data_IF_686828388672
#
_entry.id   IF_686828388672
#
_cell.length_a   1.000
_cell.length_b   1.000
_cell.length_c   1.000
_cell.angle_alpha   90.00
_cell.angle_beta   90.00
_cell.angle_gamma   90.00
#
_symmetry.space_group_name_H-M   'P 1'
#
loop_
_entity.id
_entity.type
_entity.pdbx_description
1 polymer ?
#
# COMPACT_ATOMS: atom_id res chain seq x y z
N UNK A 1 -8.35 3.53 13.11
CA UNK A 1 -8.43 2.91 12.36
C UNK A 1 -8.18 1.93 12.20
N UNK A 2 -8.78 0.32 11.31
CA UNK A 2 -8.38 -0.81 11.03
C UNK A 2 -7.54 -0.61 10.39
N UNK A 3 -6.52 -1.68 10.33
CA UNK A 3 -5.96 -2.57 9.17
C UNK A 3 -6.48 -2.38 8.21
N UNK A 4 -7.99 -3.03 7.63
CA UNK A 4 -8.76 -3.19 6.36
C UNK A 4 -9.14 -1.59 5.94
N UNK A 5 -9.27 -0.49 6.84
CA UNK A 5 -9.22 0.65 6.58
C UNK A 5 -8.41 1.19 6.05
N UNK A 6 -7.01 1.02 6.48
CA UNK A 6 -5.94 1.54 5.84
C UNK A 6 -5.61 1.10 4.49
N UNK A 7 -5.96 -0.47 4.19
CA UNK A 7 -5.44 -1.50 3.09
C UNK A 7 -6.78 -0.82 1.61
N UNK A 8 -7.63 -0.56 2.22
CA UNK A 8 -8.84 -0.09 1.11
C UNK A 8 -8.47 1.51 0.34
N UNK A 9 -8.11 2.19 1.70
CA UNK A 9 -7.11 3.56 1.13
C UNK A 9 -6.15 3.30 0.11
N UNK A 10 -5.18 2.67 0.56
CA UNK A 10 -3.85 2.16 -0.04
C UNK A 10 -4.09 1.69 -1.42
N UNK A 11 -5.39 0.72 -1.36
CA UNK A 11 -5.52 -0.12 -2.64
C UNK A 11 -6.63 0.97 -3.85
N UNK A 12 -6.75 2.12 -3.21
CA UNK A 12 -7.77 2.86 -3.56
C UNK A 12 -6.34 3.96 -4.69
N UNK A 13 -5.14 4.10 -3.80
CA UNK A 13 -3.90 4.99 -4.28
C UNK A 13 -3.11 3.88 -5.50
N UNK A 14 -3.09 2.88 -5.06
CA UNK A 14 -2.44 1.80 -6.38
C UNK A 14 -3.47 1.69 -7.75
N UNK A 15 -4.65 1.80 -7.45
CA UNK A 15 -5.50 1.58 -8.67
C UNK A 15 -5.30 2.77 -9.64
N UNK A 16 -4.94 4.22 -8.41
CA UNK A 16 -4.88 5.47 -9.61
C UNK A 16 -3.19 5.65 -9.86
N UNK A 17 -2.79 4.26 -10.40
CA UNK A 17 -1.33 4.24 -10.35
C UNK A 17 -0.22 4.50 -9.81
N UNK A 18 -0.08 4.82 -8.56
CA UNK A 18 0.84 4.97 -7.63
C UNK A 18 1.40 4.11 -7.38
N UNK A 19 2.58 3.77 -7.48
CA UNK A 19 3.63 2.62 -7.13
C UNK A 19 3.77 2.69 -5.26
N UNK A 20 4.24 1.00 -4.74
CA UNK A 20 3.84 1.37 -3.48
C UNK A 20 5.10 1.84 -2.53
N UNK A 21 6.33 2.71 -3.28
CA UNK A 21 7.40 2.96 -2.72
C UNK A 21 6.46 4.26 -2.46
N UNK A 22 6.05 4.99 -3.46
CA UNK A 22 5.39 6.15 -3.72
C UNK A 22 4.26 6.67 -2.91
N UNK A 23 3.56 5.79 -2.20
CA UNK A 23 2.38 5.49 -1.25
C UNK A 23 3.21 5.52 -0.14
N UNK A 24 3.85 4.48 0.24
CA UNK A 24 5.07 5.01 1.53
C UNK A 24 5.38 5.92 1.57
N UNK A 25 5.82 6.32 0.73
CA UNK A 25 6.50 7.83 1.09
C UNK A 25 5.45 9.20 1.67
N UNK A 26 4.76 9.23 0.48
CA UNK A 26 3.45 9.96 0.68
C UNK A 26 2.90 9.62 2.30
N UNK A 27 2.92 8.11 3.05
CA UNK A 27 2.38 8.31 4.58
C UNK A 27 3.45 8.58 5.37
N UNK A 28 4.62 8.79 5.36
CA UNK A 28 5.63 8.85 5.87
C UNK A 28 6.11 10.52 5.99
N UNK A 29 5.30 11.14 5.05
CA UNK A 29 5.77 12.53 4.69
C UNK A 29 4.59 13.32 5.69
N UNK A 30 3.41 12.62 5.68
CA UNK A 30 1.81 12.99 6.18
C UNK A 30 1.70 12.34 7.39
N UNK A 31 2.99 11.52 8.21
CA UNK A 31 3.36 11.21 9.68
C UNK A 31 1.89 10.24 10.09
N UNK A 32 1.52 9.33 8.82
CA UNK A 32 0.47 8.41 9.12
C UNK A 32 0.71 7.50 9.60
N UNK A 33 0.16 6.45 10.83
CA UNK A 33 0.58 5.34 11.69
C UNK A 33 0.39 4.49 10.93
N UNK A 34 1.69 3.35 11.06
CA UNK A 34 1.22 1.93 10.26
C UNK A 34 0.34 1.45 11.31
N UNK A 35 -0.77 -0.01 10.86
CA UNK A 35 -1.39 -0.53 11.97
C UNK A 35 -0.85 -1.50 12.85
N UNK A 36 0.38 -1.76 12.68
CA UNK A 36 1.18 -2.65 13.11
C UNK A 36 2.35 -1.71 14.10
N UNK A 37 2.00 -0.64 14.25
CA UNK A 37 3.32 0.28 14.61
C UNK A 37 4.62 0.00 14.18
N UNK A 38 4.39 -0.84 13.02
CA UNK A 38 6.10 -0.29 12.12
C UNK A 38 6.37 0.75 11.12
N UNK A 39 7.59 0.95 10.47
CA UNK A 39 7.92 1.93 9.76
C UNK A 39 7.20 1.54 8.35
N UNK A 40 6.51 2.95 7.55
CA UNK A 40 6.39 2.35 6.11
C UNK A 40 7.07 1.92 4.87
N UNK A 41 7.29 1.07 4.04
CA UNK A 41 7.71 0.84 3.13
C UNK A 41 6.78 0.32 2.13
N UNK A 42 7.82 0.33 0.77
CA UNK A 42 6.82 0.09 -0.34
C UNK A 42 6.20 -1.73 -0.09
N UNK A 43 7.32 -2.04 0.54
CA UNK A 43 7.22 -3.88 0.51
C UNK A 43 5.95 -3.81 1.84
N UNK A 44 6.08 -2.67 2.96
CA UNK A 44 4.93 -2.63 4.17
C UNK A 44 3.76 -2.53 3.19
N UNK A 45 3.75 -1.81 2.08
CA UNK A 45 2.23 -1.37 1.68
C UNK A 45 1.83 -2.55 1.01
N UNK A 46 2.60 -3.28 0.03
CA UNK A 46 2.29 -4.60 -0.59
C UNK A 46 1.71 -5.58 0.66
N UNK A 47 2.53 -5.78 1.55
CA UNK A 47 1.95 -7.03 2.63
C UNK A 47 0.94 -6.49 3.30
N UNK A 48 0.72 -5.44 3.26
CA UNK A 48 -0.81 -4.49 4.18
C UNK A 48 -2.01 -4.70 3.31
N UNK A 49 -2.06 -5.01 2.06
CA UNK A 49 -2.37 -5.19 0.85
C UNK A 49 -2.92 -6.61 0.64
N UNK A 50 -1.73 -7.53 0.50
CA UNK A 50 -2.09 -8.78 0.29
C UNK A 50 -2.44 -9.67 1.69
N UNK A 51 -2.53 -9.01 3.12
CA UNK A 51 -2.51 -9.49 4.40
C UNK A 51 -4.19 -9.15 4.07
N UNK A 52 -4.68 -8.65 3.58
CA UNK A 52 -6.41 -7.68 3.61
C UNK A 52 -7.25 -8.18 2.44
N UNK A 53 -6.28 -8.99 1.39
CA UNK A 53 -7.21 -9.05 0.03
C UNK A 53 -6.81 -10.29 -0.74
N UNK A 54 -5.82 -10.88 0.08
CA UNK A 54 -5.42 -12.29 -0.57
C UNK A 54 -4.44 -12.74 -1.53
N UNK A 55 -5.00 -11.94 -2.79
CA UNK A 55 -4.38 -11.38 -3.78
C UNK A 55 -4.26 -10.15 -4.36
N UNK A 56 -3.12 -9.84 -4.67
CA UNK A 56 -3.12 -8.36 -5.76
C UNK A 56 -3.15 -9.00 -7.66
N UNK A 57 -4.32 -8.32 -7.92
CA UNK A 57 -4.19 -8.98 -9.41
C UNK A 57 -3.35 -8.50 -10.12
N UNK A 58 -2.78 -8.99 -11.38
CA UNK A 58 -1.91 -8.55 -11.83
C UNK A 58 -1.75 -7.54 -12.54
N UNK A 59 -2.57 -6.70 -12.35
CA UNK A 59 -2.39 -5.01 -13.45
C UNK A 59 -2.02 -4.30 -12.38
N UNK A 60 -1.39 -4.89 -11.10
CA UNK A 60 -1.14 -4.22 -9.97
C UNK A 60 -0.10 -4.63 -9.51
N UNK A 61 0.84 -6.08 -9.79
CA UNK A 61 1.61 -6.85 -9.26
C UNK A 61 2.99 -6.91 -9.72
N UNK A 62 3.10 -5.88 -10.25
CA UNK A 62 4.33 -4.81 -10.87
C UNK A 62 4.50 -4.17 -12.37
N UNK A 63 4.44 -2.83 -12.01
CA UNK A 63 4.37 -2.06 -13.10
C UNK A 63 5.78 -1.77 -13.65
N UNK A 64 6.87 -2.54 -13.92
CA UNK A 64 7.74 -2.59 -14.59
C UNK A 64 7.59 -2.67 -15.93
N UNK A 65 7.35 -1.37 -16.55
CA UNK A 65 7.63 -0.96 -17.85
C UNK A 65 7.47 -1.94 -18.52
N UNK A 66 5.99 -1.63 -19.80
CA UNK A 66 5.74 -1.27 -21.32
C UNK A 66 6.28 -0.26 -21.88
#
# INVERSE_FOLDING_TARGET
MSARDTAKALWRLRILGLEFDDIAQSLIQTRQPHPQNLEWTGERVRELLLEEFGELPAVLADRKQL
#
